data_IF_878372102548
#
_entry.id   IF_878372102548
#
_cell.length_a   1.000
_cell.length_b   1.000
_cell.length_c   1.000
_cell.angle_alpha   90.00
_cell.angle_beta   90.00
_cell.angle_gamma   90.00
#
_symmetry.space_group_name_H-M   'P 1'
#
loop_
_entity.id
_entity.type
_entity.pdbx_description
1 polymer ?
#
# COMPACT_ATOMS: atom_id res chain seq x y z
N UNK A 1 12.27 -12.48 -6.26
CA UNK A 1 10.94 -12.46 -4.82
C UNK A 1 9.91 -12.27 -6.14
N UNK A 2 8.59 -12.93 -5.45
CA UNK A 2 7.45 -13.12 -5.89
C UNK A 2 6.77 -11.44 -5.54
N UNK A 3 6.29 -10.70 -6.28
CA UNK A 3 5.11 -9.53 -6.61
C UNK A 3 3.72 -9.79 -6.61
N UNK A 4 3.16 -8.49 -5.59
CA UNK A 4 1.48 -8.49 -5.68
C UNK A 4 1.06 -7.54 -6.64
N UNK A 5 0.57 -7.33 -8.19
CA UNK A 5 0.64 -6.53 -9.05
C UNK A 5 -1.21 -6.53 -8.69
N UNK A 6 -1.83 -5.16 -8.43
CA UNK A 6 -3.18 -4.65 -7.92
C UNK A 6 -3.90 -3.86 -9.20
N UNK A 7 -4.57 -4.14 -9.41
CA UNK A 7 -5.26 -3.09 -11.16
C UNK A 7 -6.87 -3.47 -10.43
N UNK A 8 -7.91 -2.19 -11.52
CA UNK A 8 -8.93 -2.41 -11.28
C UNK A 8 -9.29 -3.96 -11.84
N UNK A 9 -10.76 -4.20 -10.93
CA UNK A 9 -11.42 -5.65 -11.31
C UNK A 9 -10.59 -6.78 -11.77
N UNK A 10 -9.60 -6.95 -11.42
CA UNK A 10 -8.59 -8.42 -11.17
C UNK A 10 -8.65 -8.79 -10.05
N UNK A 11 -8.49 -9.65 -9.74
CA UNK A 11 -7.80 -10.78 -8.50
C UNK A 11 -6.26 -9.60 -8.23
N UNK A 12 -5.56 -9.55 -7.13
CA UNK A 12 -4.06 -9.72 -7.18
C UNK A 12 -3.17 -10.69 -8.10
N UNK A 13 -2.38 -10.21 -8.69
CA UNK A 13 -1.87 -11.32 -9.63
C UNK A 13 -0.37 -10.97 -9.33
N UNK A 14 0.32 -12.64 -9.42
CA UNK A 14 1.43 -12.84 -8.69
C UNK A 14 2.58 -12.51 -10.32
N UNK A 15 3.14 -11.53 -9.75
CA UNK A 15 4.06 -11.06 -10.89
C UNK A 15 5.81 -10.76 -10.59
N UNK A 16 6.87 -10.54 -11.24
CA UNK A 16 7.87 -9.98 -10.93
C UNK A 16 8.15 -8.89 -10.51
N UNK A 17 9.40 -8.06 -10.98
CA UNK A 17 9.93 -6.98 -10.69
C UNK A 17 9.04 -5.95 -11.56
N UNK A 18 9.56 -4.78 -11.60
CA UNK A 18 8.82 -3.17 -12.28
C UNK A 18 9.45 -3.35 -13.95
N UNK A 19 10.79 -4.45 -14.40
CA UNK A 19 11.24 -4.66 -15.30
C UNK A 19 10.22 -5.89 -15.87
N UNK A 20 9.47 -6.76 -15.55
CA UNK A 20 8.87 -7.87 -15.93
C UNK A 20 8.02 -7.32 -16.93
N UNK A 21 8.22 -7.66 -18.29
CA UNK A 21 7.03 -7.39 -19.58
C UNK A 21 5.41 -7.10 -19.11
N UNK A 22 4.91 -8.09 -18.24
CA UNK A 22 3.01 -7.85 -17.81
C UNK A 22 3.09 -6.71 -16.68
N UNK A 23 4.15 -6.44 -16.03
CA UNK A 23 3.70 -5.37 -14.91
C UNK A 23 4.29 -3.81 -15.89
N UNK A 24 5.35 -4.03 -16.36
CA UNK A 24 6.08 -2.49 -17.67
C UNK A 24 4.65 -2.54 -18.32
N UNK A 25 3.85 -3.44 -18.85
CA UNK A 25 2.86 -3.15 -20.08
C UNK A 25 1.36 -2.62 -19.42
N UNK A 26 1.22 -3.02 -18.10
CA UNK A 26 -0.03 -2.85 -17.21
C UNK A 26 -0.28 -1.08 -16.67
N UNK A 27 -1.69 -0.79 -17.57
CA UNK A 27 -1.93 0.42 -17.41
C UNK A 27 -2.17 0.94 -16.01
N UNK A 28 -2.19 2.07 -15.57
CA UNK A 28 -2.83 2.91 -14.37
C UNK A 28 -3.91 2.36 -14.50
N UNK A 29 -4.71 2.71 -12.73
CA UNK A 29 -4.53 2.44 -11.53
C UNK A 29 -3.41 1.54 -11.38
N UNK A 30 -2.58 1.22 -10.82
CA UNK A 30 -1.93 -0.04 -10.46
C UNK A 30 -1.01 0.36 -8.91
N UNK A 31 -1.01 -0.89 -8.26
CA UNK A 31 0.19 -1.08 -7.00
C UNK A 31 0.76 -2.51 -7.13
N UNK A 32 1.85 -2.31 -6.99
CA UNK A 32 2.92 -3.18 -6.69
C UNK A 32 3.16 -3.48 -5.49
N UNK A 33 2.88 -4.81 -5.07
CA UNK A 33 3.46 -4.61 -3.61
C UNK A 33 3.90 -5.74 -3.50
N UNK A 34 4.63 -6.40 -2.06
CA UNK A 34 6.03 -6.98 -1.57
C UNK A 34 4.69 -8.29 -1.68
N UNK A 35 5.49 -9.11 -1.91
CA UNK A 35 4.32 -10.51 -1.46
C UNK A 35 5.13 -11.31 -0.07
N UNK A 36 4.16 -11.00 0.43
CA UNK A 36 4.79 -11.20 2.31
C UNK A 36 4.76 -12.71 2.35
N UNK A 37 5.85 -13.52 2.39
CA UNK A 37 5.40 -15.34 2.39
C UNK A 37 5.08 -15.57 3.93
N UNK A 38 4.21 -15.15 4.19
CA UNK A 38 2.95 -15.36 5.21
C UNK A 38 1.69 -16.75 4.91
N UNK A 39 3.19 -17.79 4.57
CA UNK A 39 2.26 -19.06 4.86
C UNK A 39 2.74 -19.53 5.84
N UNK A 40 2.12 -20.08 6.97
CA UNK A 40 2.70 -20.56 8.26
C UNK A 40 3.01 -22.20 7.62
N UNK A 41 3.98 -21.64 7.28
CA UNK A 41 4.13 -23.51 6.70
C UNK A 41 4.04 -25.11 7.76
N UNK A 42 2.29 -24.68 8.08
CA UNK A 42 2.39 -25.99 8.85
C UNK A 42 0.80 -26.10 8.46
N UNK A 43 1.07 -27.19 7.37
CA UNK A 43 0.44 -28.56 6.59
C UNK A 43 1.08 -29.43 5.59
N UNK A 44 1.43 -30.81 6.88
CA UNK A 44 1.87 -31.50 6.22
C UNK A 44 1.27 -31.77 4.82
N UNK A 45 1.44 -32.76 3.99
CA UNK A 45 1.02 -32.99 2.34
C UNK A 45 0.89 -32.35 1.05
N UNK A 46 1.82 -33.19 0.52
CA UNK A 46 1.93 -32.86 -1.15
C UNK A 46 0.77 -32.49 -1.60
N UNK A 47 0.86 -31.47 -2.14
CA UNK A 47 -0.04 -30.72 -3.76
C UNK A 47 0.63 -29.27 -4.00
N UNK A 48 0.43 -29.57 -5.42
CA UNK A 48 1.15 -28.23 -6.59
C UNK A 48 0.12 -27.12 -5.82
N UNK A 49 0.90 -25.69 -4.59
CA UNK A 49 0.00 -25.04 -3.97
C UNK A 49 0.15 -24.39 -5.28
N UNK A 50 -1.41 -23.77 -5.76
CA UNK A 50 -2.11 -23.28 -6.83
C UNK A 50 -2.00 -21.83 -5.41
N UNK A 51 -1.46 -20.46 -6.31
CA UNK A 51 -1.07 -18.97 -5.36
C UNK A 51 -2.99 -19.18 -4.97
N UNK A 52 -2.98 -19.13 -3.37
CA UNK A 52 -4.00 -18.62 -2.90
C UNK A 52 -4.40 -17.01 -3.10
N UNK A 53 -5.53 -16.93 -4.23
CA UNK A 53 -6.31 -15.94 -4.92
C UNK A 53 -6.59 -14.86 -3.54
N UNK A 54 -5.17 -14.13 -3.48
CA UNK A 54 -5.31 -12.54 -2.26
C UNK A 54 -6.15 -12.29 -2.73
N UNK A 55 -7.41 -11.71 -1.76
CA UNK A 55 -7.97 -10.68 -1.79
C UNK A 55 -7.55 -9.01 -1.63
N UNK A 56 -7.96 -8.47 -2.56
CA UNK A 56 -7.88 -6.88 -2.73
C UNK A 56 -7.30 -6.43 -1.13
N UNK A 57 -8.56 -6.82 -0.08
CA UNK A 57 -7.82 -6.14 1.37
C UNK A 57 -6.78 -6.80 1.68
N UNK A 58 -6.48 -8.69 1.62
CA UNK A 58 -4.97 -8.91 2.42
C UNK A 58 -3.72 -8.62 1.03
N UNK A 59 -4.32 -7.89 -0.37
CA UNK A 59 -3.17 -7.62 -0.63
C UNK A 59 -2.76 -5.44 -0.45
N UNK A 60 -3.71 -5.47 0.29
CA UNK A 60 -3.18 -3.65 0.18
C UNK A 60 -2.80 -3.75 1.85
N UNK A 61 -2.78 -4.93 3.17
CA UNK A 61 -1.61 -5.20 3.87
C UNK A 61 -0.45 -5.18 3.76
N UNK A 62 0.19 -5.66 2.28
CA UNK A 62 1.70 -5.83 2.37
C UNK A 62 2.36 -4.69 2.30
N UNK A 63 3.83 -4.59 2.30
CA UNK A 63 4.60 -3.67 1.58
C UNK A 63 4.09 -3.12 0.74
N UNK A 64 3.87 -1.84 0.11
CA UNK A 64 3.75 -1.23 -1.31
C UNK A 64 5.19 -0.97 -2.15
N UNK A 65 5.71 -1.32 -2.99
CA UNK A 65 6.67 -1.02 -3.60
C UNK A 65 6.99 0.54 -4.86
N UNK A 66 5.75 0.40 -5.98
CA UNK A 66 5.52 1.65 -6.62
C UNK A 66 3.88 1.22 -6.77
N UNK A 67 3.69 2.50 -7.59
CA UNK A 67 2.56 2.73 -7.81
C UNK A 67 2.05 3.56 -9.35
N UNK A 68 1.19 2.96 -9.66
CA UNK A 68 1.18 4.11 -11.57
C UNK A 68 -0.19 4.74 -11.27
N UNK A 69 -0.38 6.22 -11.53
CA UNK A 69 -1.09 6.50 -11.95
C UNK A 69 -1.98 6.24 -12.77
N UNK A 70 -3.62 6.72 -13.54
CA UNK A 70 -3.98 6.53 -14.72
C UNK A 70 -3.70 7.44 -15.57
N UNK A 71 -3.14 6.89 -16.62
CA UNK A 71 -1.92 7.50 -17.83
C UNK A 71 -0.56 7.87 -17.51
N UNK A 72 -0.55 7.91 -16.51
CA UNK A 72 0.69 7.88 -15.69
C UNK A 72 2.18 6.78 -15.80
N UNK A 73 3.64 6.83 -15.34
CA UNK A 73 4.50 6.19 -15.53
C UNK A 73 4.40 5.41 -14.29
N UNK A 74 5.19 4.55 -13.92
CA UNK A 74 5.35 3.79 -12.59
C UNK A 74 6.09 5.01 -11.67
N UNK A 75 5.70 5.00 -10.10
CA UNK A 75 6.42 5.59 -9.48
C UNK A 75 6.52 4.58 -8.15
N UNK A 76 7.97 4.82 -8.25
CA UNK A 76 8.93 3.81 -7.26
C UNK A 76 8.47 4.33 -5.64
N UNK A 77 7.83 3.77 -5.02
CA UNK A 77 8.05 4.74 -3.05
C UNK A 77 9.16 4.17 -2.62
N UNK A 78 9.30 5.56 -2.47
CA UNK A 78 10.51 5.62 -1.18
C UNK A 78 10.21 4.80 0.04
N UNK A 79 11.61 4.72 0.09
CA UNK A 79 11.47 3.28 1.31
C UNK A 79 10.20 3.57 2.77
N UNK A 80 10.73 4.87 2.88
CA UNK A 80 10.01 5.47 3.99
C UNK A 80 8.32 5.34 3.86
N UNK A 81 7.83 5.80 3.23
CA UNK A 81 6.12 5.83 2.58
C UNK A 81 5.76 4.70 2.60
N UNK A 82 6.44 3.87 1.72
CA UNK A 82 6.42 1.86 2.15
C UNK A 82 6.18 1.41 3.32
N UNK A 83 7.15 1.67 4.26
CA UNK A 83 7.48 0.73 5.30
C UNK A 83 5.86 2.25 6.29
N UNK A 84 5.72 2.77 6.49
CA UNK A 84 4.73 3.84 7.07
C UNK A 84 3.87 2.79 6.60
N UNK A 85 3.23 2.51 5.30
CA UNK A 85 2.27 2.09 4.48
C UNK A 85 1.88 0.94 5.48
N UNK A 86 3.00 0.10 5.50
CA UNK A 86 3.13 -1.35 6.03
C UNK A 86 2.98 -1.31 7.83
N UNK A 87 3.34 0.03 8.33
CA UNK A 87 3.02 -0.15 9.93
C UNK A 87 1.36 0.68 10.27
N UNK A 88 0.49 1.01 9.42
CA UNK A 88 -0.48 1.61 9.14
C UNK A 88 -1.34 0.42 9.81
N UNK A 89 -2.97 1.14 10.66
CA UNK A 89 -4.01 -0.24 11.39
C UNK A 89 -4.54 -0.01 9.88
N UNK A 90 -5.29 -1.25 9.29
CA UNK A 90 -6.25 -1.68 8.94
C UNK A 90 -7.20 -0.64 8.24
N UNK A 91 -7.62 -0.07 9.99
CA UNK A 91 -8.97 0.88 9.94
C UNK A 91 -8.38 1.95 9.43
N UNK A 92 -6.95 2.64 9.55
CA UNK A 92 -6.95 3.53 9.41
C UNK A 92 -6.38 3.45 7.74
N UNK A 93 -5.86 2.78 7.50
CA UNK A 93 -6.17 2.37 5.44
C UNK A 93 -7.19 2.53 5.18
N UNK A 94 -8.03 1.96 5.52
CA UNK A 94 -9.28 1.89 4.75
C UNK A 94 -9.99 3.48 4.98
N UNK A 95 -9.85 4.12 6.07
CA UNK A 95 -10.17 5.50 6.21
C UNK A 95 -9.41 6.08 5.06
N UNK A 96 -7.90 6.29 5.11
CA UNK A 96 -7.10 6.91 3.75
C UNK A 96 -7.46 6.63 2.22
N UNK A 97 -8.02 5.52 1.83
CA UNK A 97 -8.75 5.01 0.93
C UNK A 97 -9.58 5.66 0.89
N UNK A 98 -10.54 5.63 1.67
CA UNK A 98 -12.12 6.14 1.40
C UNK A 98 -12.08 7.73 1.10
N UNK A 99 -11.16 8.36 2.40
CA UNK A 99 -11.26 9.77 1.90
C UNK A 99 -9.19 9.92 2.37
N UNK A 100 -8.91 10.58 1.56
CA UNK A 100 -7.40 10.69 1.51
C UNK A 100 -7.12 12.21 2.47
N UNK A 101 -8.20 13.25 2.83
CA UNK A 101 -8.07 14.08 3.43
C UNK A 101 -8.72 13.56 5.26
N UNK A 102 -9.00 12.70 4.97
CA UNK A 102 -9.29 12.11 6.35
C UNK A 102 -8.03 12.62 7.60
N UNK A 103 -8.92 13.22 8.45
CA UNK A 103 -8.27 13.92 9.87
C UNK A 103 -8.02 12.76 10.94
N UNK A 104 -6.62 12.39 11.05
CA UNK A 104 -5.84 11.82 12.08
C UNK A 104 -5.78 12.72 13.17
N UNK A 105 -6.21 11.95 14.35
CA UNK A 105 -6.20 12.58 15.99
C UNK A 105 -4.36 12.72 16.59
N UNK A 106 -4.17 13.50 17.50
CA UNK A 106 -3.01 12.91 17.70
C UNK A 106 -2.53 12.20 18.60
N UNK A 107 -3.47 11.67 18.53
CA UNK A 107 -3.59 10.00 19.69
C UNK A 107 -3.19 8.94 18.59
N UNK A 108 -3.92 9.04 17.97
CA UNK A 108 -4.12 8.27 16.52
C UNK A 108 -2.68 8.07 15.73
N UNK A 109 -2.15 9.59 15.22
CA UNK A 109 -0.97 9.83 14.83
C UNK A 109 -0.21 9.93 15.55
N UNK A 110 0.22 9.61 16.71
CA UNK A 110 1.26 9.06 17.97
C UNK A 110 1.83 8.04 17.87
N UNK A 111 0.51 7.50 17.64
CA UNK A 111 0.30 5.42 17.36
C UNK A 111 0.89 5.44 16.53
N UNK A 112 0.75 5.82 15.26
CA UNK A 112 1.11 4.95 14.04
C UNK A 112 2.05 5.71 13.61
N UNK A 113 3.14 6.82 14.14
CA UNK A 113 4.19 7.32 13.72
C UNK A 113 5.33 6.81 15.17
N UNK A 114 4.71 6.39 16.15
CA UNK A 114 5.48 5.85 16.84
C UNK A 114 6.74 4.68 16.10
N UNK A 115 7.94 5.13 16.81
CA UNK A 115 9.48 4.77 15.92
C UNK A 115 9.37 4.53 14.94
N UNK A 116 8.89 5.27 14.05
CA UNK A 116 9.51 6.17 12.71
C UNK A 116 10.39 6.84 12.73
N UNK A 117 11.01 7.37 11.53
CA UNK A 117 12.40 8.46 11.18
C UNK A 117 11.09 9.54 11.48
N UNK A 118 12.20 10.74 11.75
CA UNK A 118 11.69 12.22 11.64
C UNK A 118 11.35 12.29 10.09
N UNK A 119 12.15 11.43 9.38
CA UNK A 119 11.87 11.73 7.92
C UNK A 119 10.90 11.64 7.13
N UNK A 120 10.11 10.41 7.92
CA UNK A 120 9.32 9.04 7.57
C UNK A 120 7.95 10.14 7.94
N UNK A 121 8.20 10.71 8.99
CA UNK A 121 6.81 11.56 9.59
C UNK A 121 6.93 12.89 8.76
N UNK A 122 7.98 13.67 8.74
CA UNK A 122 7.30 15.18 7.91
C UNK A 122 7.63 15.04 6.40
N UNK A 123 7.77 14.01 5.94
CA UNK A 123 7.59 13.39 4.23
C UNK A 123 5.93 13.04 4.02
N UNK A 124 4.99 12.60 4.99
CA UNK A 124 3.84 11.37 4.81
C UNK A 124 2.93 12.02 6.07
N UNK A 125 3.14 13.09 6.33
CA UNK A 125 2.02 13.85 7.29
C UNK A 125 2.14 15.43 7.36
N UNK A 126 0.95 16.32 7.24
CA UNK A 126 1.15 17.46 7.19
C UNK A 126 0.24 17.44 8.63
N UNK A 127 0.25 18.90 9.41
CA UNK A 127 -0.24 19.54 10.37
C UNK A 127 -1.68 20.32 9.75
N UNK A 128 -2.71 19.90 10.09
CA UNK A 128 -3.94 20.15 9.34
C UNK A 128 -4.99 21.27 10.43
N UNK A 129 -4.34 21.70 11.96
CA UNK A 129 -5.11 22.67 12.59
C UNK A 129 -5.26 22.47 13.68
N UNK A 130 -6.52 23.21 14.25
CA UNK A 130 -7.15 23.15 15.30
C UNK A 130 -8.48 22.61 15.79
N UNK A 131 -8.71 21.44 16.88
CA UNK A 131 -7.53 20.87 17.76
C UNK A 131 -6.57 19.75 16.85
N UNK A 132 -5.66 19.75 17.28
CA UNK A 132 -4.25 19.65 16.54
C UNK A 132 -4.97 18.10 15.90
N UNK A 133 -4.71 18.28 14.54
CA UNK A 133 -5.00 16.73 13.91
C UNK A 133 -3.99 16.85 12.70
N UNK A 134 -4.07 15.68 12.53
CA UNK A 134 -3.04 15.47 10.81
C UNK A 134 -3.64 14.97 9.80
N UNK A 135 -2.96 15.27 8.80
CA UNK A 135 -3.50 14.32 7.13
C UNK A 135 -2.52 13.64 6.71
N UNK A 136 -2.83 12.39 6.05
CA UNK A 136 -1.55 11.92 5.06
C UNK A 136 -1.15 12.87 3.53
N UNK A 137 0.38 12.74 3.43
CA UNK A 137 0.89 13.91 2.94
C UNK A 137 1.94 13.04 2.04
N UNK A 138 1.97 13.49 0.64
CA UNK A 138 3.69 13.27 0.17
C UNK A 138 2.67 11.74 -0.82
N UNK A 139 3.81 10.73 -0.73
CA UNK A 139 3.92 9.61 -1.51
C UNK A 139 3.00 8.23 -0.52
N UNK A 140 2.37 8.82 0.07
CA UNK A 140 2.00 7.94 1.23
C UNK A 140 0.17 8.63 0.90
N UNK A 141 0.34 10.02 0.64
CA UNK A 141 -1.10 10.31 0.36
C UNK A 141 -1.54 9.81 -1.38
N UNK A 142 -0.74 10.27 -2.27
CA UNK A 142 -0.86 9.43 -3.50
C UNK A 142 -1.17 8.17 -3.79
N UNK A 143 -0.42 7.04 -2.79
CA UNK A 143 -0.31 6.01 -3.27
C UNK A 143 -1.89 5.31 -2.37
N UNK A 144 -2.54 6.15 -1.72
CA UNK A 144 -3.83 6.77 -1.23
C UNK A 144 -5.20 6.61 -1.94
N UNK A 145 -4.55 7.78 -2.70
CA UNK A 145 -5.19 7.84 -3.94
C UNK A 145 -5.46 7.22 -5.32
N UNK A 146 -4.04 6.24 -5.55
CA UNK A 146 -4.15 5.42 -6.40
C UNK A 146 -5.17 4.19 -6.10
N UNK A 147 -5.12 3.33 -4.23
CA UNK A 147 -6.15 2.72 -3.89
C UNK A 147 -7.08 2.78 -4.01
N UNK A 148 -7.38 4.16 -3.89
CA UNK A 148 -9.06 4.55 -4.32
C UNK A 148 -9.34 4.61 -5.35
N UNK A 149 -8.66 4.58 -6.39
CA UNK A 149 -9.05 4.37 -7.78
C UNK A 149 -9.22 2.81 -8.32
N UNK A 150 -8.60 2.02 -7.55
CA UNK A 150 -8.58 0.69 -7.74
C UNK A 150 -9.53 0.00 -7.39
N UNK A 151 -10.11 0.71 -5.76
CA UNK A 151 -11.21 0.00 -5.43
C UNK A 151 -12.71 0.84 -5.72
N UNK A 152 -12.35 1.29 -6.74
CA UNK A 152 -14.11 1.99 -7.82
C UNK A 152 -14.40 0.85 -8.27
#
# INVERSE_FOLDING_TARGET
MTKLLLTPQAPPQSVGDLGDPSVASTPGPAVLFSASSTNDDSSNGAGIEAPLAQDNASAMTNRPIAYREPGGDWHELGYEASDHWEGLTSELRDRLIADRTAQVSREEYSATTKGASASMITSNWTYSGSPRTYRVAGELRELAEVLAEIGR
#
